data_IF_097841305968
#
_entry.id   IF_097841305968
#
_cell.length_a   1.000
_cell.length_b   1.000
_cell.length_c   1.000
_cell.angle_alpha   90.00
_cell.angle_beta   90.00
_cell.angle_gamma   90.00
#
_symmetry.space_group_name_H-M   'P 1'
#
loop_
_entity.id
_entity.type
_entity.pdbx_description
1 polymer ?
#
# COMPACT_ATOMS: atom_id res chain seq x y z
N UNK A 1 6.95 -7.02 10.38
CA UNK A 1 6.26 -5.55 9.70
C UNK A 1 5.03 -6.77 8.42
N UNK A 2 5.59 -6.94 7.82
CA UNK A 2 4.62 -7.59 6.70
C UNK A 2 3.43 -8.62 7.58
N UNK A 3 4.33 -9.36 8.49
CA UNK A 3 3.49 -10.47 8.89
C UNK A 3 2.33 -9.94 9.97
N UNK A 4 2.44 -8.34 10.70
CA UNK A 4 2.01 -7.29 11.07
C UNK A 4 0.57 -6.88 10.62
N UNK A 5 0.92 -6.74 9.30
CA UNK A 5 0.28 -6.19 8.39
C UNK A 5 -0.77 -7.03 7.84
N UNK A 6 -0.30 -8.34 7.42
CA UNK A 6 -1.38 -9.61 7.19
C UNK A 6 -2.05 -9.73 8.70
N UNK A 7 -1.48 -10.25 9.25
CA UNK A 7 -2.63 -10.66 10.87
C UNK A 7 -3.42 -9.37 11.21
N UNK A 8 -3.28 -8.17 10.48
CA UNK A 8 -4.29 -6.75 11.04
C UNK A 8 -5.45 -6.83 9.69
N UNK A 9 -4.65 -6.47 8.74
CA UNK A 9 -5.22 -5.98 7.83
C UNK A 9 -5.95 -7.47 6.38
N UNK A 10 -5.34 -8.48 6.62
CA UNK A 10 -5.20 -9.85 5.63
C UNK A 10 -4.17 -9.21 4.73
N UNK A 11 -5.29 -9.32 3.74
CA UNK A 11 -4.82 -9.10 2.02
C UNK A 11 -5.52 -7.76 1.97
N UNK A 12 -5.61 -6.69 2.62
CA UNK A 12 -6.39 -5.60 2.74
C UNK A 12 -8.09 -5.93 1.67
N UNK A 13 -8.41 -7.07 2.06
CA UNK A 13 -9.87 -7.19 1.23
C UNK A 13 -10.77 -6.44 1.41
N UNK A 14 -11.38 -5.96 0.23
CA UNK A 14 -12.19 -4.94 0.39
C UNK A 14 -12.30 -3.86 0.23
N UNK A 15 -10.77 -3.89 0.56
CA UNK A 15 -10.24 -2.17 1.10
C UNK A 15 -10.62 -1.03 -0.05
N UNK A 16 -10.22 0.31 0.70
CA UNK A 16 -10.26 1.37 -0.96
C UNK A 16 -9.15 2.01 -0.20
N UNK A 17 -8.28 2.23 -1.45
CA UNK A 17 -7.54 3.44 -1.41
C UNK A 17 -7.88 4.82 -1.40
N UNK A 18 -8.06 5.52 -0.32
CA UNK A 18 -8.21 6.93 -0.03
C UNK A 18 -7.21 8.37 -0.69
N UNK A 19 -6.35 7.64 -0.99
CA UNK A 19 -4.94 8.87 -1.50
C UNK A 19 -3.59 8.28 -1.60
N UNK A 20 -3.08 8.48 -2.57
CA UNK A 20 -1.60 8.56 -2.90
C UNK A 20 -1.36 9.68 -2.92
N UNK A 21 -0.29 9.61 -2.38
CA UNK A 21 1.46 11.17 -2.93
C UNK A 21 2.56 10.64 -2.91
N UNK A 22 3.40 11.18 -3.72
CA UNK A 22 4.99 10.59 -4.17
C UNK A 22 5.19 12.14 -3.99
N UNK A 23 6.21 12.00 -3.26
CA UNK A 23 7.41 12.99 -3.04
C UNK A 23 8.64 12.20 -3.49
N UNK A 24 9.40 13.11 -4.58
CA UNK A 24 10.26 12.98 -5.58
C UNK A 24 11.30 13.78 -4.62
N UNK A 25 12.58 13.17 -3.68
CA UNK A 25 13.34 13.97 -3.36
C UNK A 25 14.71 13.90 -4.14
N UNK A 26 14.35 14.69 -5.83
CA UNK A 26 15.17 14.65 -6.64
C UNK A 26 16.64 15.90 -6.17
N UNK A 27 16.08 16.38 -5.30
CA UNK A 27 17.34 17.80 -4.62
C UNK A 27 17.82 16.94 -3.21
N UNK A 28 17.68 16.24 -2.70
CA UNK A 28 18.62 15.32 -1.53
C UNK A 28 19.52 14.62 -1.66
N UNK A 29 20.19 14.88 -0.68
CA UNK A 29 21.36 14.06 -0.83
C UNK A 29 21.11 12.07 -1.21
N UNK A 30 19.83 11.66 -0.58
CA UNK A 30 20.07 10.65 -0.11
C UNK A 30 19.58 10.21 -1.43
N UNK A 31 18.44 10.77 -2.56
CA UNK A 31 18.13 10.93 -3.91
C UNK A 31 16.67 9.91 -4.34
N UNK A 32 16.15 9.77 -2.75
CA UNK A 32 15.43 8.73 -2.74
C UNK A 32 13.85 9.24 -2.52
N UNK A 33 13.00 8.66 -3.11
CA UNK A 33 11.65 9.14 -2.88
C UNK A 33 10.76 8.59 -2.03
N UNK A 34 9.61 9.49 -1.69
CA UNK A 34 8.75 8.88 -0.12
C UNK A 34 7.41 8.50 -1.08
N UNK A 35 6.38 7.35 -0.51
CA UNK A 35 5.14 7.11 -1.07
C UNK A 35 4.65 6.98 0.12
N UNK A 36 3.09 7.95 0.31
CA UNK A 36 2.10 7.49 0.97
C UNK A 36 0.92 7.43 0.88
N UNK A 37 0.15 6.37 1.39
CA UNK A 37 -1.08 5.71 0.86
C UNK A 37 -2.09 5.57 1.95
N UNK A 38 -3.22 5.89 1.95
CA UNK A 38 -4.23 6.31 2.85
C UNK A 38 -4.74 5.55 2.29
N UNK A 39 -5.55 3.86 2.78
CA UNK A 39 -5.94 2.54 3.05
C UNK A 39 -7.71 2.78 4.01
N UNK A 40 -8.50 2.53 3.75
CA UNK A 40 -9.76 2.57 4.30
C UNK A 40 -10.34 1.24 3.84
N UNK A 41 -9.64 0.67 5.36
CA UNK A 41 -9.63 -1.66 5.33
C UNK A 41 -10.31 -1.75 6.89
N UNK A 42 -10.68 -3.41 6.94
CA UNK A 42 -11.19 -3.86 8.13
C UNK A 42 -9.75 -4.44 8.71
N UNK A 43 -9.97 -3.94 10.44
CA UNK A 43 -9.06 -4.49 11.03
C UNK A 43 -9.78 -5.52 11.70
N UNK A 44 -9.09 -6.88 11.46
CA UNK A 44 -9.36 -8.32 12.26
C UNK A 44 -8.89 -8.21 13.70
N UNK A 45 -8.21 -7.27 13.99
CA UNK A 45 -8.06 -7.64 15.67
C UNK A 45 -8.68 -6.75 16.40
N UNK A 46 -9.43 -6.01 16.28
CA UNK A 46 -10.61 -5.09 16.41
C UNK A 46 -11.88 -5.64 15.44
N UNK A 47 -12.70 -6.61 15.89
CA UNK A 47 -13.63 -7.00 15.60
C UNK A 47 -14.23 -6.67 13.98
N UNK A 48 -13.13 -6.61 13.15
CA UNK A 48 -13.66 -6.39 12.01
C UNK A 48 -14.14 -4.84 11.51
N UNK A 49 -14.07 -3.93 12.37
CA UNK A 49 -14.34 -2.15 12.19
C UNK A 49 -13.27 -1.86 11.14
N UNK A 50 -13.80 -0.97 10.39
CA UNK A 50 -13.05 0.18 9.43
C UNK A 50 -12.21 0.69 10.55
N UNK A 51 -11.05 1.17 9.50
CA UNK A 51 -10.37 1.67 9.87
C UNK A 51 -9.38 2.60 8.95
N UNK A 52 -8.86 4.02 9.07
CA UNK A 52 -8.23 4.50 7.82
C UNK A 52 -6.82 4.15 8.26
N UNK A 53 -5.87 3.56 7.60
CA UNK A 53 -4.38 3.27 7.51
C UNK A 53 -3.59 3.96 6.80
N UNK A 54 -2.34 4.34 7.51
CA UNK A 54 -1.54 5.39 6.32
C UNK A 54 -0.34 4.14 6.47
N UNK A 55 0.00 3.69 4.84
CA UNK A 55 0.90 3.22 5.07
C UNK A 55 2.42 3.99 3.98
N UNK A 56 3.53 4.28 4.83
CA UNK A 56 4.76 5.02 4.20
C UNK A 56 6.26 4.41 3.83
N UNK A 57 6.13 4.52 2.28
CA UNK A 57 7.05 3.35 2.07
C UNK A 57 8.20 4.64 1.93
N UNK A 58 9.53 4.36 3.05
CA UNK A 58 10.55 5.54 2.45
C UNK A 58 11.93 4.54 1.62
N UNK A 59 12.39 5.42 1.05
CA UNK A 59 13.88 4.58 0.03
C UNK A 59 13.06 3.86 -1.24
N UNK A 60 11.84 4.73 -1.62
CA UNK A 60 11.40 3.70 -2.97
C UNK A 60 12.44 3.81 -3.87
N UNK A 61 12.39 2.49 -4.47
CA UNK A 61 13.56 2.35 -5.29
C UNK A 61 12.77 2.36 -6.66
N UNK A 62 11.10 2.13 -6.82
CA UNK A 62 10.64 1.96 -8.33
C UNK A 62 9.05 2.00 -8.10
N UNK A 63 7.97 2.62 -8.52
CA UNK A 63 6.61 2.45 -8.61
C UNK A 63 6.06 1.95 -9.93
N UNK A 64 4.85 1.54 -9.71
CA UNK A 64 4.05 2.00 -10.93
C UNK A 64 2.53 1.68 -10.55
N UNK A 65 1.97 2.38 -10.98
CA UNK A 65 0.38 2.75 -10.70
C UNK A 65 0.08 2.12 -12.53
N UNK A 66 -1.18 1.23 -12.95
CA UNK A 66 -0.87 0.31 -13.89
C UNK A 66 -2.83 0.67 -13.89
N UNK A 67 -3.10 1.29 -14.63
CA UNK A 67 -4.73 1.20 -14.53
C UNK A 67 -5.01 0.03 -16.18
N UNK A 68 -5.31 -1.17 -15.84
CA UNK A 68 -5.68 -2.09 -16.92
C UNK A 68 -7.50 -2.28 -17.15
N UNK A 69 -8.09 -1.56 -16.64
CA UNK A 69 -9.21 -0.85 -17.20
C UNK A 69 -9.62 -0.13 -17.04
N UNK A 70 -10.99 0.66 -17.84
CA UNK A 70 -11.56 1.92 -17.71
C UNK A 70 -12.19 2.14 -16.77
N UNK A 71 -12.03 1.59 -15.18
CA UNK A 71 -12.72 1.75 -14.33
C UNK A 71 -11.70 2.40 -12.84
N UNK A 72 -12.16 3.27 -12.60
CA UNK A 72 -11.22 3.76 -11.49
C UNK A 72 -11.61 3.02 -10.47
N UNK A 73 -11.09 1.80 -10.21
CA UNK A 73 -10.43 1.23 -9.05
C UNK A 73 -9.93 1.24 -8.36
N UNK A 74 -10.12 2.19 -6.98
CA UNK A 74 -9.12 2.59 -5.93
C UNK A 74 -9.54 1.17 -5.13
N UNK A 75 -10.66 0.11 -5.14
CA UNK A 75 -11.51 -0.92 -4.35
C UNK A 75 -10.24 -1.97 -4.43
N UNK A 76 -9.47 -1.96 -3.25
CA UNK A 76 -8.98 -3.24 -3.52
C UNK A 76 -9.50 -4.36 -3.11
N UNK A 77 -9.24 -5.72 -4.20
CA UNK A 77 -10.45 -6.53 -4.49
C UNK A 77 -9.54 -7.61 -3.23
N UNK A 78 -7.99 -8.13 -3.09
CA UNK A 78 -6.96 -8.71 -2.31
C UNK A 78 -5.49 -8.22 -2.82
N UNK A 79 -4.74 -7.79 -1.91
CA UNK A 79 -3.55 -7.48 -2.30
C UNK A 79 -2.59 -8.58 -2.23
N UNK A 80 -1.30 -8.61 -3.08
CA UNK A 80 -0.25 -8.84 -2.65
C UNK A 80 0.91 -8.69 -2.00
N UNK A 81 1.24 -9.09 -1.14
CA UNK A 81 2.53 -8.65 -0.42
C UNK A 81 3.44 -10.01 -0.38
N UNK A 82 4.52 -9.64 -0.87
CA UNK A 82 5.42 -10.53 -0.58
C UNK A 82 7.11 -9.68 -0.22
N UNK A 83 7.70 -10.50 0.10
CA UNK A 83 9.18 -10.32 1.25
C UNK A 83 10.18 -11.53 0.56
N UNK A 84 10.64 -10.83 -0.56
CA UNK A 84 11.80 -11.48 -1.15
C UNK A 84 13.01 -11.13 -0.56
N UNK A 85 14.23 -11.37 0.26
CA UNK A 85 15.86 -10.98 0.68
C UNK A 85 15.38 -9.49 1.00
N UNK A 86 15.67 -8.45 0.53
CA UNK A 86 15.68 -7.17 1.04
C UNK A 86 14.33 -6.02 0.11
N UNK A 87 13.87 -7.06 -0.39
CA UNK A 87 12.55 -6.32 -1.42
C UNK A 87 11.54 -6.39 -0.57
N UNK A 88 10.46 -5.84 -0.69
CA UNK A 88 9.00 -5.27 0.53
C UNK A 88 8.05 -5.19 -1.42
N UNK A 89 7.09 -6.10 -1.66
CA UNK A 89 6.36 -5.89 -2.62
C UNK A 89 4.88 -5.31 -2.23
N UNK A 90 4.40 -4.49 -2.33
CA UNK A 90 2.79 -4.22 -2.30
C UNK A 90 2.54 -4.23 -3.99
N UNK A 91 1.43 -4.90 -3.83
CA UNK A 91 0.60 -5.02 -5.51
C UNK A 91 -0.75 -4.84 -5.21
N UNK A 92 -1.95 -3.83 -5.50
CA UNK A 92 -3.14 -3.40 -4.87
C UNK A 92 -4.05 -3.73 -6.03
N UNK A 93 -3.68 -4.54 -7.24
CA UNK A 93 -4.55 -4.40 -8.18
C UNK A 93 -4.55 -5.76 -9.26
N UNK A 94 -3.57 -6.73 -8.59
CA UNK A 94 -3.66 -7.97 -9.09
C UNK A 94 -4.85 -8.48 -10.23
#
# INVERSE_FOLDING_TARGET
MITEITRKYGHFADALLLSFSFESNVHSASGKGKIEILINCMNSENDFEWEKVKLVFEEVTCFRFIENRNTSSVAINAAMLNHNNDEITFDFFR
#
